data_IF_704546177192
#
_entry.id   IF_704546177192
#
_cell.length_a   1.000
_cell.length_b   1.000
_cell.length_c   1.000
_cell.angle_alpha   90.00
_cell.angle_beta   90.00
_cell.angle_gamma   90.00
#
_symmetry.space_group_name_H-M   'P 1'
#
loop_
_entity.id
_entity.type
_entity.pdbx_description
1 polymer ?
#
# COMPACT_ATOMS: atom_id res chain seq x y z
N UNK A 1 14.70 1.42 3.35
CA UNK A 1 13.83 0.63 3.47
C UNK A 1 12.52 2.13 3.26
N UNK A 2 11.88 2.09 2.19
CA UNK A 2 10.86 2.59 1.92
C UNK A 2 9.94 2.65 0.96
N UNK A 3 8.83 3.12 0.98
CA UNK A 3 7.86 2.95 -0.40
C UNK A 3 8.24 3.52 -1.51
N UNK A 4 8.01 3.27 -2.77
CA UNK A 4 7.89 3.76 -3.74
C UNK A 4 7.52 4.93 -3.96
N UNK A 5 7.68 5.89 -5.23
CA UNK A 5 6.58 7.40 -5.22
C UNK A 5 5.52 6.89 -5.31
N UNK A 6 4.51 7.98 -5.13
CA UNK A 6 3.34 7.71 -4.87
C UNK A 6 2.75 7.39 -6.17
N UNK A 7 1.56 6.32 -6.42
CA UNK A 7 0.96 6.03 -7.35
C UNK A 7 -0.51 6.05 -7.37
N UNK A 8 -0.67 6.43 -9.08
CA UNK A 8 -2.12 6.76 -9.18
C UNK A 8 -2.57 5.90 -9.86
N UNK A 9 -3.85 5.21 -9.31
CA UNK A 9 -4.61 4.34 -9.95
C UNK A 9 -6.60 4.74 -10.37
N UNK A 10 -7.00 3.72 -11.23
CA UNK A 10 -8.43 4.18 -11.26
C UNK A 10 -9.63 3.28 -9.70
N UNK A 11 -10.37 3.66 -9.46
CA UNK A 11 -11.02 3.49 -8.29
C UNK A 11 -11.09 2.11 -8.96
N UNK A 12 -11.02 1.28 -7.48
CA UNK A 12 -11.65 -0.33 -7.65
C UNK A 12 -10.30 -0.97 -8.38
N UNK A 13 -9.47 -0.54 -8.89
CA UNK A 13 -8.15 -1.41 -9.34
C UNK A 13 -7.54 -2.08 -8.60
N UNK A 14 -6.86 -3.07 -9.22
CA UNK A 14 -5.92 -4.06 -8.30
C UNK A 14 -4.69 -3.28 -8.36
N UNK A 15 -4.11 -3.34 -6.58
CA UNK A 15 -2.48 -2.75 -6.94
C UNK A 15 -2.31 -4.06 -6.60
N UNK A 16 -0.93 -4.41 -6.99
CA UNK A 16 0.33 -5.49 -6.97
C UNK A 16 1.46 -4.71 -5.85
N UNK A 17 1.36 -5.21 -4.96
CA UNK A 17 2.76 -4.45 -3.74
C UNK A 17 3.45 -5.94 -3.90
N UNK A 18 4.79 -5.63 -4.64
CA UNK A 18 6.31 -6.66 -4.21
C UNK A 18 7.09 -6.06 -3.55
N UNK A 19 7.71 -6.93 -2.71
CA UNK A 19 8.74 -7.14 -1.81
C UNK A 19 9.70 -7.41 -1.78
N UNK A 20 10.83 -6.53 -2.07
CA UNK A 20 11.97 -6.61 -2.65
C UNK A 20 13.22 -7.06 -1.36
N UNK A 21 12.80 -6.49 -0.53
CA UNK A 21 13.50 -6.76 0.85
C UNK A 21 13.51 -8.16 1.47
N UNK A 22 14.38 -8.66 2.55
CA UNK A 22 14.56 -9.24 3.26
C UNK A 22 13.27 -9.75 4.46
N UNK A 23 12.82 -8.33 5.16
CA UNK A 23 11.72 -8.56 5.91
C UNK A 23 10.46 -8.44 5.36
N UNK A 24 9.27 -8.59 6.14
CA UNK A 24 7.83 -8.64 6.22
C UNK A 24 7.62 -7.40 6.12
N UNK A 25 6.89 -7.03 5.31
CA UNK A 25 6.20 -5.48 5.52
C UNK A 25 4.81 -5.48 4.89
N UNK A 26 3.78 -4.22 5.44
CA UNK A 26 2.50 -4.25 5.31
C UNK A 26 1.69 -2.88 4.13
N UNK A 27 0.89 -2.77 3.57
CA UNK A 27 0.59 -1.51 3.27
C UNK A 27 -0.94 -1.33 4.07
N UNK A 28 -0.64 -0.46 5.06
CA UNK A 28 -2.21 -0.19 5.71
C UNK A 28 -2.04 0.87 5.58
N UNK A 29 -3.62 1.16 5.37
CA UNK A 29 -4.43 2.89 5.08
C UNK A 29 -3.91 3.68 6.20
N UNK A 30 -3.92 4.97 6.35
CA UNK A 30 -3.77 5.45 8.01
C UNK A 30 -4.58 5.40 9.01
N UNK A 31 -6.08 5.60 7.63
CA UNK A 31 -7.46 5.81 8.31
C UNK A 31 -8.38 5.43 7.37
N UNK A 32 -9.38 4.73 8.08
CA UNK A 32 -10.76 4.45 8.00
C UNK A 32 -10.38 2.91 6.82
N UNK A 33 -9.27 2.20 7.71
CA UNK A 33 -9.31 1.11 6.96
C UNK A 33 -9.53 0.25 5.40
N UNK A 34 -9.39 1.72 4.56
CA UNK A 34 -9.59 1.52 3.50
C UNK A 34 -8.69 0.30 2.46
N UNK A 35 -7.74 0.36 2.97
CA UNK A 35 -6.76 -1.25 3.01
C UNK A 35 -5.72 -1.34 3.28
N UNK A 36 -5.57 -2.80 3.85
CA UNK A 36 -4.69 -3.40 4.53
C UNK A 36 -4.20 -4.53 3.56
N UNK A 37 -2.48 -4.87 3.68
CA UNK A 37 -2.14 -6.05 2.97
C UNK A 37 -1.10 -6.22 3.70
N UNK A 38 -0.54 -7.76 4.13
CA UNK A 38 0.51 -8.20 4.32
C UNK A 38 1.73 -8.58 3.33
N UNK A 39 2.52 -8.34 3.03
CA UNK A 39 3.48 -8.91 1.61
C UNK A 39 4.82 -9.81 2.54
N UNK A 40 5.25 -10.77 2.71
CA UNK A 40 6.14 -11.52 3.00
C UNK A 40 7.29 -10.57 2.25
N UNK A 41 8.51 -11.67 3.22
CA UNK A 41 9.86 -11.35 2.47
C UNK A 41 10.16 -11.55 1.08
N UNK A 42 10.46 -10.98 0.21
CA UNK A 42 10.54 -11.33 -1.23
C UNK A 42 9.55 -12.07 -1.71
N UNK A 43 8.31 -11.53 -1.53
CA UNK A 43 6.91 -11.51 -1.87
C UNK A 43 6.12 -10.31 -2.82
N UNK A 44 4.95 -11.18 -2.92
CA UNK A 44 4.34 -10.71 -3.98
C UNK A 44 2.87 -10.53 -3.29
N UNK A 45 1.61 -9.47 -3.10
CA UNK A 45 0.94 -9.62 -2.49
C UNK A 45 -0.26 -8.30 -3.24
N UNK A 46 -1.51 -8.48 -3.66
CA UNK A 46 -2.61 -7.57 -4.57
C UNK A 46 -3.48 -7.22 -3.15
N UNK A 47 -4.43 -5.83 -3.85
CA UNK A 47 -5.26 -5.14 -3.00
C UNK A 47 -6.17 -4.36 -4.23
N UNK A 48 -7.10 -4.18 -3.63
CA UNK A 48 -8.34 -3.42 -4.34
C UNK A 48 -8.19 -2.01 -3.85
N UNK A 49 -7.83 -1.14 -5.13
CA UNK A 49 -8.03 -0.05 -4.53
C UNK A 49 -9.45 0.81 -3.91
N UNK A 50 -9.46 1.37 -3.19
CA UNK A 50 -10.64 2.13 -2.65
C UNK A 50 -11.23 2.74 -4.17
N UNK A 51 -13.07 2.75 -4.24
CA UNK A 51 -13.67 3.12 -5.52
C UNK A 51 -14.19 4.81 -5.18
N UNK A 52 -13.52 5.31 -3.97
CA UNK A 52 -14.04 6.38 -3.96
C UNK A 52 -12.86 7.23 -4.11
N UNK A 53 -12.90 8.25 -5.05
CA UNK A 53 -11.56 9.23 -5.50
C UNK A 53 -11.05 9.94 -4.17
N UNK A 54 -9.69 10.11 -4.40
CA UNK A 54 -8.98 10.63 -3.22
C UNK A 54 -7.63 10.18 -3.18
N UNK A 55 -6.99 10.67 -2.05
CA UNK A 55 -5.45 10.43 -1.34
C UNK A 55 -5.33 9.77 -0.41
N UNK A 56 -5.01 8.65 -0.47
CA UNK A 56 -4.86 7.74 0.48
C UNK A 56 -3.31 7.48 0.97
N UNK A 57 -3.11 7.81 2.00
CA UNK A 57 -1.71 7.79 3.21
C UNK A 57 -1.97 6.75 3.12
N UNK A 58 -0.75 5.83 3.52
CA UNK A 58 -0.28 5.09 4.08
C UNK A 58 1.00 4.62 5.06
N UNK A 59 0.98 3.65 5.19
CA UNK A 59 1.97 3.21 6.19
C UNK A 59 2.43 1.60 6.39
N UNK A 60 3.96 0.91 6.78
CA UNK A 60 3.92 -0.13 7.39
C UNK A 60 3.74 -0.31 8.93
N UNK A 61 3.11 -1.33 9.03
CA UNK A 61 2.50 -1.69 10.24
C UNK A 61 4.35 -1.55 11.46
N UNK A 62 4.40 -2.76 10.70
CA UNK A 62 6.12 -3.19 11.62
C UNK A 62 7.04 -2.24 11.51
N UNK A 63 7.23 -1.19 10.20
CA UNK A 63 8.11 -0.12 10.37
C UNK A 63 7.43 0.73 10.20
N UNK A 64 6.81 1.91 11.21
CA UNK A 64 6.01 2.85 11.11
C UNK A 64 6.55 4.04 10.67
N UNK A 65 7.84 4.41 10.46
CA UNK A 65 8.33 5.33 9.35
C UNK A 65 8.05 5.19 7.88
N UNK A 66 7.89 4.44 7.28
CA UNK A 66 7.59 3.73 5.89
C UNK A 66 6.11 4.47 5.46
N UNK A 67 6.24 5.49 4.65
CA UNK A 67 4.91 5.75 4.73
C UNK A 67 4.70 6.24 3.17
N UNK A 68 3.79 6.08 2.43
CA UNK A 68 3.43 6.02 1.31
C UNK A 68 2.06 7.24 0.70
N UNK A 69 2.12 7.06 -0.72
CA UNK A 69 0.68 7.34 -1.29
C UNK A 69 0.05 7.20 -2.26
N UNK A 70 -1.65 6.54 -1.87
CA UNK A 70 -2.22 6.31 -3.06
C UNK A 70 -3.34 6.88 -3.64
N UNK A 71 -3.12 7.53 -4.98
CA UNK A 71 -4.13 8.17 -5.52
C UNK A 71 -5.33 7.68 -6.17
N UNK A 72 -6.25 7.91 -5.86
CA UNK A 72 -7.45 7.34 -6.88
C UNK A 72 -8.02 8.27 -7.50
N UNK A 73 -8.17 8.09 -8.83
CA UNK A 73 -8.76 9.33 -9.40
C UNK A 73 -9.30 9.00 -11.00
#
# INVERSE_FOLDING_TARGET
MKFSAPLTVAPGATVTVVNSDSVEHTVTADSGNAFNVDVGDNGTATFTAPTQPGTYAYHCTYHPSMHGQLIVQ
#
